data_IF_186172697472
#
_entry.id   IF_186172697472
#
_cell.length_a   1.000
_cell.length_b   1.000
_cell.length_c   1.000
_cell.angle_alpha   90.00
_cell.angle_beta   90.00
_cell.angle_gamma   90.00
#
_symmetry.space_group_name_H-M   'P 1'
#
loop_
_entity.id
_entity.type
_entity.pdbx_description
1 polymer ?
#
# COMPACT_ATOMS: atom_id res chain seq x y z
N UNK A 1 -32.92 23.40 -8.03
CA UNK A 1 -33.20 22.36 -7.05
C UNK A 1 -32.28 21.10 -7.00
N UNK A 2 -31.18 21.50 -6.98
CA UNK A 2 -30.71 19.85 -7.11
C UNK A 2 -28.90 19.79 -6.56
N UNK A 3 -28.64 20.74 -5.51
CA UNK A 3 -27.95 20.68 -4.69
C UNK A 3 -27.29 19.37 -3.72
N UNK A 4 -28.56 19.08 -3.61
CA UNK A 4 -28.98 17.99 -2.26
C UNK A 4 -28.27 16.93 -2.44
N UNK A 5 -27.93 16.29 -3.77
CA UNK A 5 -27.56 15.00 -4.33
C UNK A 5 -26.10 14.64 -4.28
N UNK A 6 -25.33 15.43 -5.12
CA UNK A 6 -23.96 15.00 -4.42
C UNK A 6 -23.07 15.21 -3.22
N UNK A 7 -23.49 16.26 -2.31
CA UNK A 7 -23.10 16.02 -1.22
C UNK A 7 -23.32 14.74 -0.08
N UNK A 8 -24.47 14.38 0.04
CA UNK A 8 -24.90 13.21 0.20
C UNK A 8 -23.58 11.42 -0.16
N UNK A 9 -23.50 11.59 -1.45
CA UNK A 9 -22.72 10.84 -2.35
C UNK A 9 -21.19 10.80 -2.22
N UNK A 10 -20.79 11.58 -2.02
CA UNK A 10 -19.58 11.83 -1.50
C UNK A 10 -19.33 11.43 0.00
N UNK A 11 -20.23 12.15 0.70
CA UNK A 11 -20.53 11.47 2.15
C UNK A 11 -20.36 9.95 2.45
N UNK A 12 -21.19 9.06 1.65
CA UNK A 12 -21.00 8.11 1.79
C UNK A 12 -19.83 7.15 1.07
N UNK A 13 -19.27 8.08 0.30
CA UNK A 13 -18.10 7.52 -0.19
C UNK A 13 -17.05 7.32 0.97
N UNK A 14 -16.94 8.52 1.54
CA UNK A 14 -16.36 8.40 2.63
C UNK A 14 -16.20 7.84 3.53
N UNK A 15 -17.48 7.55 4.08
CA UNK A 15 -17.76 6.69 5.52
C UNK A 15 -17.62 5.12 4.95
N UNK A 16 -17.82 4.59 3.49
CA UNK A 16 -17.08 3.66 2.52
C UNK A 16 -15.82 3.07 3.03
N UNK A 17 -14.89 4.08 2.49
CA UNK A 17 -13.27 4.17 2.81
C UNK A 17 -12.97 4.14 4.40
N UNK A 18 -13.79 4.68 4.79
CA UNK A 18 -13.21 4.62 6.62
C UNK A 18 -13.82 3.63 7.23
N UNK A 19 -14.52 2.86 6.36
CA UNK A 19 -14.94 1.64 7.56
C UNK A 19 -14.12 0.11 6.34
N UNK A 20 -13.79 0.61 5.39
CA UNK A 20 -12.69 -0.68 5.10
C UNK A 20 -11.50 -0.66 5.32
N UNK A 21 -10.60 0.86 5.63
CA UNK A 21 -9.47 1.12 6.23
C UNK A 21 -9.47 0.74 7.77
N UNK A 22 -10.72 0.91 8.42
CA UNK A 22 -11.03 0.58 9.97
C UNK A 22 -10.23 -1.10 10.05
N UNK A 23 -11.04 -2.22 9.08
CA UNK A 23 -11.32 -3.28 8.62
C UNK A 23 -10.18 -3.64 8.50
N UNK A 24 -9.30 -3.37 7.72
CA UNK A 24 -8.02 -3.53 7.23
C UNK A 24 -7.33 -3.61 8.25
N UNK A 25 -6.90 -2.14 9.02
CA UNK A 25 -6.26 -1.89 10.08
C UNK A 25 -6.47 -2.67 11.39
N UNK A 26 -7.71 -2.96 11.66
CA UNK A 26 -8.06 -4.27 12.71
C UNK A 26 -7.35 -5.29 12.74
N UNK A 27 -7.52 -6.00 10.79
CA UNK A 27 -6.39 -7.25 10.83
C UNK A 27 -4.91 -7.13 11.56
N UNK A 28 -4.19 -5.78 11.13
CA UNK A 28 -2.76 -5.89 10.27
C UNK A 28 -2.17 -5.83 12.28
N UNK A 29 -1.02 -6.77 12.52
CA UNK A 29 0.06 -6.57 13.46
C UNK A 29 0.91 -5.19 13.77
N UNK A 30 0.86 -5.06 15.07
CA UNK A 30 1.93 -3.65 15.12
C UNK A 30 2.84 -3.70 14.20
N UNK A 31 3.71 -4.71 13.87
CA UNK A 31 4.77 -4.19 12.99
C UNK A 31 4.88 -3.93 11.49
N UNK A 32 3.19 -4.54 11.20
CA UNK A 32 2.85 -4.34 9.73
C UNK A 32 2.04 -2.92 9.38
N UNK A 33 1.73 -2.45 10.69
CA UNK A 33 1.66 -1.09 10.81
C UNK A 33 2.60 0.11 10.49
N UNK A 34 3.78 -0.34 11.62
CA UNK A 34 4.95 0.42 11.60
C UNK A 34 5.46 -0.13 9.96
N UNK A 35 5.47 -0.94 9.55
CA UNK A 35 6.06 -1.54 7.82
C UNK A 35 5.26 -0.42 7.05
N UNK A 36 3.74 -0.20 6.89
CA UNK A 36 3.24 1.13 6.40
C UNK A 36 3.62 2.42 6.03
N UNK A 37 4.46 2.77 7.87
CA UNK A 37 4.74 4.00 7.93
C UNK A 37 6.24 3.81 7.24
N UNK A 38 6.85 2.95 6.53
CA UNK A 38 8.23 2.82 6.16
C UNK A 38 8.45 3.06 5.13
N UNK A 39 9.00 4.56 4.58
CA UNK A 39 9.64 4.54 2.97
C UNK A 39 10.98 4.68 2.75
N UNK A 40 11.27 3.69 1.74
CA UNK A 40 12.77 3.69 1.24
C UNK A 40 13.02 4.13 -0.10
N UNK A 41 14.18 4.42 -0.13
CA UNK A 41 14.33 4.78 -1.46
C UNK A 41 15.53 3.67 -2.16
N UNK A 42 14.92 3.06 -3.63
CA UNK A 42 15.16 2.61 -4.66
C UNK A 42 16.14 2.13 -5.17
N UNK A 43 17.22 3.44 -5.27
CA UNK A 43 18.31 3.60 -6.11
C UNK A 43 19.14 2.55 -5.75
N UNK A 44 19.24 1.41 -4.80
CA UNK A 44 19.79 0.61 -4.77
C UNK A 44 20.36 -0.39 -6.26
N UNK A 45 21.56 -1.57 -5.42
CA UNK A 45 21.40 -2.92 -6.23
C UNK A 45 20.28 -3.49 -6.17
N UNK A 46 20.06 -4.62 -7.17
CA UNK A 46 19.18 -5.34 -6.66
C UNK A 46 17.59 -5.55 -5.87
N UNK A 47 16.96 -4.01 -6.71
CA UNK A 47 15.86 -3.82 -5.32
C UNK A 47 14.92 -4.87 -5.22
N UNK A 48 14.35 -5.64 -6.14
CA UNK A 48 13.52 -7.14 -5.95
C UNK A 48 13.98 -7.89 -4.84
N UNK A 49 15.21 -8.60 -4.13
CA UNK A 49 15.90 -9.18 -3.74
C UNK A 49 15.68 -8.02 -2.33
N UNK A 50 16.35 -6.97 -1.89
CA UNK A 50 16.27 -6.26 -0.85
C UNK A 50 14.89 -5.82 -0.58
N UNK A 51 14.31 -5.47 -1.45
CA UNK A 51 12.67 -4.63 -1.21
C UNK A 51 11.82 -5.73 -1.14
N UNK A 52 11.79 -6.74 -1.72
CA UNK A 52 10.76 -7.98 -1.74
C UNK A 52 10.70 -8.45 -0.99
N UNK A 53 11.60 -8.98 0.45
CA UNK A 53 11.98 -9.29 1.46
C UNK A 53 10.96 -8.60 2.36
N UNK A 54 11.09 -7.28 2.45
CA UNK A 54 10.47 -6.68 3.21
C UNK A 54 9.49 -6.63 2.91
N UNK A 55 8.62 -6.03 1.70
CA UNK A 55 7.56 -6.69 1.24
C UNK A 55 6.59 -7.98 1.59
N UNK A 56 7.14 -9.09 1.50
CA UNK A 56 6.80 -10.34 2.13
C UNK A 56 6.37 -10.28 3.35
N UNK A 57 7.16 -9.46 4.20
CA UNK A 57 7.48 -9.43 5.93
C UNK A 57 6.52 -8.29 6.04
N UNK A 58 5.59 -7.92 5.51
CA UNK A 58 4.83 -7.03 5.07
C UNK A 58 5.53 -5.58 6.10
N UNK A 59 6.82 -5.24 6.13
CA UNK A 59 7.85 -3.82 6.58
C UNK A 59 7.78 -2.42 5.49
N UNK A 60 7.45 -2.42 4.62
CA UNK A 60 7.70 -1.55 3.54
C UNK A 60 5.90 -1.22 2.79
N UNK A 61 6.09 0.28 3.22
CA UNK A 61 4.89 0.72 2.39
C UNK A 61 4.76 1.49 1.36
N UNK A 62 6.36 2.24 0.86
CA UNK A 62 6.09 3.00 0.25
C UNK A 62 7.95 3.22 -0.47
N UNK A 63 7.63 3.52 -1.80
CA UNK A 63 9.47 3.27 -2.60
C UNK A 63 9.53 4.55 -3.38
N UNK A 64 10.61 4.82 -3.68
CA UNK A 64 10.78 6.30 -4.41
C UNK A 64 12.23 6.10 -5.13
N UNK A 65 12.29 6.96 -6.53
CA UNK A 65 13.32 6.82 -6.85
C UNK A 65 13.25 5.33 -8.22
N UNK A 66 12.05 4.66 -8.96
CA UNK A 66 12.16 3.52 -8.79
C UNK A 66 11.36 3.82 -10.63
N UNK A 67 12.47 3.82 -11.53
CA UNK A 67 11.88 4.35 -12.81
C UNK A 67 11.20 3.19 -14.06
N UNK A 68 12.31 1.57 -13.22
CA UNK A 68 12.49 0.88 -14.67
C UNK A 68 10.67 -0.22 -13.78
N UNK A 69 9.59 -0.01 -14.95
CA UNK A 69 8.39 -0.51 -14.97
C UNK A 69 8.49 -2.16 -14.61
N UNK A 70 9.59 -3.23 -14.86
CA UNK A 70 9.32 -4.23 -14.83
C UNK A 70 9.77 -4.88 -13.22
N UNK A 71 10.43 -4.04 -12.92
CA UNK A 71 11.03 -4.18 -11.61
C UNK A 71 9.77 -3.37 -10.67
N UNK A 72 8.99 -2.63 -10.92
CA UNK A 72 7.97 -2.02 -10.12
C UNK A 72 7.01 -3.16 -9.83
N UNK A 73 6.80 -3.74 -11.40
CA UNK A 73 5.55 -4.96 -11.67
C UNK A 73 5.91 -6.15 -10.63
N UNK A 74 6.77 -6.62 -10.65
CA UNK A 74 7.43 -7.29 -9.87
C UNK A 74 7.51 -7.00 -8.39
N UNK A 75 7.88 -5.83 -7.82
CA UNK A 75 7.43 -5.19 -6.29
C UNK A 75 6.39 -5.63 -6.01
N UNK A 76 5.25 -4.63 -6.79
CA UNK A 76 4.01 -4.71 -6.58
C UNK A 76 3.11 -6.79 -6.65
N UNK A 77 3.80 -7.36 -7.22
CA UNK A 77 3.34 -9.01 -7.56
C UNK A 77 3.63 -9.79 -6.12
N UNK A 78 4.73 -8.90 -5.74
CA UNK A 78 5.09 -9.23 -4.03
C UNK A 78 4.60 -8.65 -3.17
N UNK A 79 4.27 -7.82 -3.56
CA UNK A 79 3.29 -7.27 -1.97
C UNK A 79 1.79 -7.58 -2.17
N UNK A 80 1.16 -7.88 -3.18
CA UNK A 80 -0.15 -8.37 -3.65
C UNK A 80 -0.48 -9.90 -3.33
N UNK A 81 0.84 -10.93 -3.80
CA UNK A 81 0.85 -11.76 -3.62
C UNK A 81 1.48 -12.58 -3.01
N UNK A 82 2.57 -11.89 -2.31
CA UNK A 82 3.68 -12.99 -1.41
C UNK A 82 3.04 -12.80 -0.29
N UNK A 83 2.57 -11.46 0.05
CA UNK A 83 2.19 -10.72 1.51
C UNK A 83 1.19 -11.06 2.53
N UNK A 84 1.21 -11.31 3.78
CA UNK A 84 -0.23 -11.22 4.46
C UNK A 84 -1.20 -11.54 4.11
N UNK A 85 -1.34 -10.28 3.82
CA UNK A 85 -2.68 -8.87 3.60
C UNK A 85 -2.84 -8.25 2.03
N UNK A 86 -1.80 -8.42 1.34
CA UNK A 86 -2.04 -8.35 -0.07
C UNK A 86 -2.02 -6.58 -0.08
N UNK A 87 -1.52 -5.71 0.69
CA UNK A 87 -1.39 -4.39 0.87
C UNK A 87 -0.18 -4.04 -0.63
N UNK A 88 -1.05 -3.19 -1.61
CA UNK A 88 0.02 -2.85 -2.00
C UNK A 88 0.83 -1.75 -1.68
N UNK A 89 2.09 -1.90 -2.98
CA UNK A 89 2.97 -1.17 -2.86
C UNK A 89 2.82 0.46 -3.27
N UNK A 90 3.23 1.89 -2.44
CA UNK A 90 3.25 3.06 -3.36
C UNK A 90 4.12 3.27 -3.56
N UNK A 91 5.09 4.12 -5.09
CA UNK A 91 5.96 4.20 -5.78
C UNK A 91 5.70 5.37 -6.11
N UNK A 92 7.01 6.28 -5.75
CA UNK A 92 7.35 7.83 -6.48
C UNK A 92 8.24 8.20 -6.66
#
# INVERSE_FOLDING_TARGET
>A
MTMGVTTVDAQRQVDDIDERVTSLLAQMTVAEKIGQMTQLNASGPDPVENLGERLRSGRLGSILNLADVEVVNELQRIAVEESRLGIPLLVG
#
